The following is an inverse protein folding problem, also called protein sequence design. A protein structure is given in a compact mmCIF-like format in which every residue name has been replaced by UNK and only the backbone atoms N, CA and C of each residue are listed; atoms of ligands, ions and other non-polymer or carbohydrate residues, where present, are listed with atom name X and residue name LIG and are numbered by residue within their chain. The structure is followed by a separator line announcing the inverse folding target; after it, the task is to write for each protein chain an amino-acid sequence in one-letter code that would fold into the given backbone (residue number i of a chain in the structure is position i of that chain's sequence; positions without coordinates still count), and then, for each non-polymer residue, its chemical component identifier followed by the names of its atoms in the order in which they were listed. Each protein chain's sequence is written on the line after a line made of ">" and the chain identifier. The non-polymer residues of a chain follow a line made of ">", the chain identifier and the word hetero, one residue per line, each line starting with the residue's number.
data_IF_454935155028
#
_entry.id   IF_454935155028
#
_cell.length_a   1.000
_cell.length_b   1.000
_cell.length_c   1.000
_cell.angle_alpha   90.00
_cell.angle_beta   90.00
_cell.angle_gamma   90.00
#
_symmetry.space_group_name_H-M   'P 1'
#
loop_
_entity.id
_entity.type
_entity.pdbx_description
1 polymer ?
#
# COMPACT_ATOMS: atom_id res chain seq x y z
N UNK A 1 67.96 -15.70 -0.69
CA UNK A 1 68.82 -15.38 -0.96
C UNK A 1 69.13 -16.67 -2.24
N UNK A 2 69.31 -16.28 -4.01
CA UNK A 2 69.59 -17.33 -4.51
C UNK A 2 68.02 -16.81 -5.86
N UNK A 3 68.09 -16.01 -6.57
CA UNK A 3 68.37 -16.40 -7.73
C UNK A 3 67.19 -17.22 -8.80
N UNK A 4 66.43 -16.50 -9.52
CA UNK A 4 65.97 -16.57 -10.65
C UNK A 4 66.21 -16.01 -11.77
N UNK A 5 66.55 -16.41 -13.30
CA UNK A 5 66.98 -15.37 -14.21
C UNK A 5 65.93 -15.65 -15.32
N UNK A 6 65.78 -14.28 -15.66
CA UNK A 6 65.51 -13.98 -17.21
C UNK A 6 64.96 -15.01 -18.16
N UNK A 7 64.53 -14.73 -19.30
CA UNK A 7 64.13 -13.26 -20.49
C UNK A 7 62.95 -14.08 -21.41
N UNK A 8 62.09 -12.64 -21.75
CA UNK A 8 61.71 -12.72 -23.18
C UNK A 8 61.53 -13.64 -23.70
N UNK A 9 60.42 -13.94 -24.75
CA UNK A 9 60.18 -13.23 -26.37
C UNK A 9 58.63 -13.51 -26.60
N UNK A 10 58.87 -12.30 -27.43
CA UNK A 10 57.83 -11.48 -28.38
C UNK A 10 56.96 -12.11 -29.31
N UNK A 11 55.70 -12.69 -30.05
CA UNK A 11 55.49 -11.97 -30.91
C UNK A 11 54.00 -11.90 -31.35
N UNK A 12 53.52 -10.61 -31.67
CA UNK A 12 52.41 -10.07 -32.61
C UNK A 12 52.41 -10.67 -34.11
N UNK A 13 51.75 -11.02 -34.93
CA UNK A 13 51.46 -11.12 -36.14
C UNK A 13 50.42 -10.85 -36.77
N UNK A 14 49.37 -9.87 -37.28
CA UNK A 14 48.21 -10.04 -37.81
C UNK A 14 48.18 -10.97 -39.04
N UNK A 15 46.62 -11.03 -39.66
CA UNK A 15 46.19 -11.38 -40.97
C UNK A 15 44.92 -11.38 -40.92
N UNK A 16 44.48 -10.46 -41.67
CA UNK A 16 42.69 -10.38 -42.37
C UNK A 16 42.60 -11.00 -43.40
N UNK A 17 40.76 -11.90 -43.51
CA UNK A 17 41.02 -11.86 -45.13
C UNK A 17 38.86 -11.92 -44.70
N UNK A 18 38.23 -10.95 -45.40
CA UNK A 18 37.09 -11.18 -45.80
C UNK A 18 37.22 -11.19 -47.42
N UNK A 19 35.55 -11.55 -48.02
CA UNK A 19 34.28 -12.13 -48.05
C UNK A 19 33.70 -13.01 -48.88
N UNK A 20 32.25 -13.69 -49.04
CA UNK A 20 31.55 -14.01 -49.44
C UNK A 20 30.06 -14.48 -48.76
N UNK A 21 28.80 -13.78 -49.25
CA UNK A 21 27.75 -13.52 -50.21
C UNK A 21 27.41 -14.64 -50.51
N UNK A 22 26.10 -14.83 -50.01
CA UNK A 22 25.03 -15.80 -50.39
C UNK A 22 23.73 -15.13 -50.06
N UNK A 23 22.84 -14.28 -51.33
CA UNK A 23 21.49 -14.10 -50.86
C UNK A 23 20.52 -14.61 -51.36
N UNK A 24 19.50 -15.34 -49.95
CA UNK A 24 17.83 -15.40 -50.53
C UNK A 24 16.88 -14.83 -50.08
N UNK A 25 16.05 -14.43 -50.53
CA UNK A 25 15.26 -13.32 -50.70
C UNK A 25 13.47 -13.56 -50.61
N UNK A 26 12.60 -12.78 -49.81
CA UNK A 26 11.39 -12.54 -50.00
C UNK A 26 10.28 -13.33 -48.89
N UNK A 27 9.37 -13.34 -48.40
CA UNK A 27 8.73 -11.54 -48.38
C UNK A 27 8.70 -11.17 -47.20
N UNK A 28 8.06 -9.90 -46.84
CA UNK A 28 7.83 -8.92 -46.31
C UNK A 28 6.48 -9.03 -45.38
N UNK A 29 6.61 -9.14 -43.95
CA UNK A 29 5.87 -9.07 -43.40
C UNK A 29 4.96 -7.55 -42.89
N UNK A 30 3.71 -7.57 -42.71
CA UNK A 30 3.12 -5.98 -42.47
C UNK A 30 3.67 -5.93 -40.84
N UNK A 31 3.73 -4.56 -40.64
CA UNK A 31 3.88 -4.20 -39.23
C UNK A 31 2.68 -4.58 -38.41
N UNK A 32 2.77 -5.26 -37.60
CA UNK A 32 1.63 -5.45 -36.35
C UNK A 32 1.62 -3.75 -35.45
N UNK A 33 0.86 -2.99 -35.63
CA UNK A 33 0.45 -2.18 -34.84
C UNK A 33 0.10 -3.09 -33.09
N UNK A 34 1.73 -3.29 -32.44
CA UNK A 34 1.40 -3.49 -31.20
C UNK A 34 0.86 -2.12 -30.91
N UNK A 35 -1.01 -2.26 -30.58
CA UNK A 35 -1.43 -0.85 -29.26
C UNK A 35 -1.22 -1.17 -28.26
N UNK A 36 0.04 -0.81 -27.70
CA UNK A 36 0.37 -0.42 -26.12
C UNK A 36 -0.44 0.46 -25.66
N UNK A 37 -1.97 0.66 -25.42
CA UNK A 37 -2.54 1.22 -24.41
C UNK A 37 -1.93 0.83 -23.13
N UNK A 38 -0.90 1.68 -23.02
CA UNK A 38 -0.16 1.28 -21.73
C UNK A 38 -0.55 2.01 -20.68
N UNK A 39 -1.86 2.21 -19.87
CA UNK A 39 -2.29 2.29 -18.69
C UNK A 39 -1.17 2.64 -18.26
N UNK A 40 -1.12 4.58 -18.17
CA UNK A 40 -0.45 5.02 -17.32
C UNK A 40 -0.45 4.95 -16.07
N UNK A 41 0.35 4.07 -15.39
CA UNK A 41 0.59 3.86 -14.09
C UNK A 41 0.94 4.84 -13.41
N UNK A 42 -0.47 5.15 -12.55
CA UNK A 42 -0.37 6.67 -11.27
C UNK A 42 0.61 6.28 -10.33
N UNK A 43 1.42 5.61 -10.21
CA UNK A 43 2.35 4.70 -9.31
C UNK A 43 3.28 5.78 -9.79
N UNK A 44 4.26 6.34 -9.30
CA UNK A 44 5.22 7.15 -9.67
C UNK A 44 6.30 6.03 -9.24
N UNK A 45 7.92 6.00 -9.91
CA UNK A 45 8.90 5.28 -9.23
C UNK A 45 9.03 5.26 -7.83
N UNK A 46 9.67 4.37 -7.15
CA UNK A 46 9.90 4.21 -5.89
C UNK A 46 11.17 4.92 -5.38
N UNK A 47 12.39 4.27 -6.28
CA UNK A 47 14.25 4.75 -6.17
C UNK A 47 14.15 6.35 -6.72
N UNK A 48 13.04 7.21 -7.11
CA UNK A 48 13.37 8.29 -7.32
C UNK A 48 12.23 9.06 -6.75
N UNK A 49 11.51 8.43 -6.06
CA UNK A 49 10.37 9.26 -5.38
C UNK A 49 10.70 9.68 -3.82
N UNK A 50 10.94 11.33 -3.67
CA UNK A 50 11.48 11.47 -2.21
C UNK A 50 10.52 10.65 -1.11
N UNK A 51 10.99 10.41 0.27
CA UNK A 51 10.03 9.50 0.78
C UNK A 51 9.74 8.63 0.68
N UNK A 52 9.44 7.83 -0.58
CA UNK A 52 9.08 6.26 -1.05
C UNK A 52 9.91 5.28 -0.94
N UNK A 53 9.45 3.72 -0.16
CA UNK A 53 10.41 2.76 -0.25
C UNK A 53 10.92 2.62 0.34
N UNK A 54 12.15 1.98 0.96
CA UNK A 54 13.00 1.50 2.49
C UNK A 54 13.38 3.22 2.99
N UNK A 55 12.64 2.98 4.04
CA UNK A 55 12.32 4.37 4.93
C UNK A 55 11.45 4.53 5.65
N UNK A 56 11.21 5.59 6.33
CA UNK A 56 10.00 5.44 7.92
C UNK A 56 8.80 5.53 6.77
N UNK A 57 8.17 5.17 5.23
CA UNK A 57 7.09 5.17 4.66
C UNK A 57 6.45 6.92 4.91
N UNK A 58 6.84 8.14 5.16
CA UNK A 58 6.43 9.21 4.64
C UNK A 58 5.82 9.78 3.54
N UNK A 59 6.23 9.07 2.30
CA UNK A 59 5.35 9.73 1.03
C UNK A 59 4.16 9.33 1.07
N UNK A 60 3.91 7.83 1.78
CA UNK A 60 2.56 7.37 1.50
C UNK A 60 1.37 8.04 2.54
N UNK A 61 2.06 8.26 3.97
CA UNK A 61 1.24 9.17 5.06
C UNK A 61 1.24 10.24 4.62
N UNK A 62 2.08 11.51 3.80
CA UNK A 62 1.48 12.44 3.06
C UNK A 62 0.58 12.42 2.26
N UNK A 63 0.55 11.75 1.18
CA UNK A 63 -0.20 11.38 0.58
C UNK A 63 -1.90 11.04 1.03
N UNK A 64 -1.60 10.56 2.08
CA UNK A 64 -2.50 9.87 2.71
C UNK A 64 -3.56 11.28 2.96
N UNK A 65 -2.56 11.71 4.22
CA UNK A 65 -3.19 13.39 4.46
C UNK A 65 -3.52 14.18 3.57
N UNK A 66 -3.21 14.39 2.81
CA UNK A 66 -3.36 15.54 1.71
C UNK A 66 -4.60 14.68 1.16
N UNK A 67 -4.96 13.77 0.71
CA UNK A 67 -5.86 13.08 -0.15
C UNK A 67 -7.15 13.47 1.30
N UNK A 68 -7.12 12.99 2.46
CA UNK A 68 -8.18 13.45 3.20
C UNK A 68 -8.64 14.08 3.66
N UNK A 69 -7.60 15.48 3.68
CA UNK A 69 -7.74 17.21 3.51
C UNK A 69 -8.57 17.34 2.72
N UNK A 70 -8.37 17.15 1.53
CA UNK A 70 -9.40 17.48 0.13
C UNK A 70 -11.03 16.82 0.41
N UNK A 71 -11.04 15.54 1.12
CA UNK A 71 -11.88 15.20 1.38
C UNK A 71 -12.91 15.84 2.46
N UNK A 72 -12.08 16.76 3.11
CA UNK A 72 -13.19 17.19 4.10
C UNK A 72 -12.92 16.56 5.55
N UNK A 73 -11.48 16.40 5.81
CA UNK A 73 -11.04 16.03 7.09
C UNK A 73 -9.72 16.59 7.29
N UNK A 74 -9.63 16.87 8.86
CA UNK A 74 -8.15 17.44 9.54
C UNK A 74 -7.04 16.33 9.83
N UNK A 75 -6.08 16.33 9.61
CA UNK A 75 -5.38 15.27 9.52
C UNK A 75 -3.96 15.57 10.89
N UNK A 76 -3.39 14.20 11.16
CA UNK A 76 -2.60 14.61 11.94
C UNK A 76 -1.39 13.33 12.00
N UNK A 77 -0.01 13.37 11.27
CA UNK A 77 0.71 12.32 11.25
C UNK A 77 1.41 11.68 12.18
N UNK A 78 1.65 10.25 12.08
CA UNK A 78 2.97 9.72 13.38
C UNK A 78 2.11 10.36 14.93
N UNK A 79 0.75 10.14 15.14
CA UNK A 79 0.54 10.38 16.36
C UNK A 79 0.51 8.91 17.38
N UNK A 80 0.63 9.36 18.64
CA UNK A 80 1.02 8.50 19.50
C UNK A 80 -0.42 8.37 20.18
N UNK A 81 -1.00 7.43 20.18
CA UNK A 81 -1.58 6.84 20.14
C UNK A 81 -1.89 5.58 21.98
N UNK A 82 -1.49 6.14 23.21
CA UNK A 82 -0.83 5.15 23.71
C UNK A 82 0.62 4.80 23.82
N UNK A 83 0.85 3.52 23.95
CA UNK A 83 1.64 2.95 23.09
C UNK A 83 2.36 2.91 21.62
N UNK A 84 1.43 3.02 20.78
CA UNK A 84 1.43 2.84 19.55
C UNK A 84 1.60 3.95 18.86
N UNK A 85 1.72 4.06 17.54
CA UNK A 85 1.94 4.94 16.85
C UNK A 85 1.04 4.52 15.64
N UNK A 86 -0.03 5.55 15.37
CA UNK A 86 -0.60 5.94 13.94
C UNK A 86 -0.17 6.91 12.91
N UNK A 87 0.14 6.16 11.61
CA UNK A 87 0.57 6.45 10.44
C UNK A 87 0.06 8.12 10.17
N UNK A 88 -1.66 8.11 10.23
CA UNK A 88 -2.31 8.87 10.14
C UNK A 88 -3.12 9.14 10.91
N UNK A 89 -3.58 10.12 11.47
CA UNK A 89 -5.07 10.15 12.46
C UNK A 89 -5.98 11.09 11.34
N UNK A 90 -7.49 10.77 11.44
CA UNK A 90 -8.25 11.95 10.48
C UNK A 90 -9.77 12.47 11.33
N UNK A 91 -9.79 13.40 11.53
CA UNK A 91 -11.27 14.24 11.89
C UNK A 91 -12.10 14.46 10.96
N UNK A 92 -13.08 14.26 10.46
CA UNK A 92 -13.89 14.99 9.60
C UNK A 92 -14.20 16.39 10.32
N UNK A 93 -14.49 17.41 9.05
CA UNK A 93 -14.39 18.79 9.63
C UNK A 93 -15.78 19.17 10.13
N UNK A 94 -16.74 18.43 9.46
CA UNK A 94 -18.26 18.76 9.58
C UNK A 94 -18.57 17.28 10.24
N UNK A 95 -18.86 17.01 11.19
CA UNK A 95 -19.13 15.22 11.77
C UNK A 95 -20.60 15.34 11.65
N UNK A 96 -20.87 14.15 10.78
CA UNK A 96 -22.27 13.83 10.45
C UNK A 96 -22.91 12.39 11.53
N UNK A 97 -22.03 12.52 12.80
CA UNK A 97 -22.69 11.09 13.11
C UNK A 97 -22.73 9.86 12.49
N UNK A 98 -21.43 9.69 11.68
CA UNK A 98 -20.94 8.19 11.38
C UNK A 98 -19.66 7.79 12.14
N UNK A 99 -19.24 6.21 12.01
CA UNK A 99 -18.24 6.23 12.05
C UNK A 99 -16.82 6.24 11.45
N UNK A 100 -16.98 6.92 10.21
CA UNK A 100 -16.05 7.58 9.16
C UNK A 100 -15.59 8.94 9.52
N UNK A 101 -16.40 9.79 10.73
CA UNK A 101 -16.18 10.83 11.05
C UNK A 101 -14.96 11.07 11.87
N UNK A 102 -14.14 9.45 12.34
CA UNK A 102 -12.47 9.74 12.58
C UNK A 102 -12.34 8.54 12.08
N UNK A 103 -10.91 8.77 11.50
CA UNK A 103 -10.22 7.41 10.88
C UNK A 103 -9.01 7.49 11.54
N UNK A 104 -8.32 6.00 11.69
CA UNK A 104 -6.93 5.88 12.41
C UNK A 104 -6.66 4.94 10.83
N UNK A 105 -5.36 5.15 10.57
CA UNK A 105 -4.98 5.36 9.16
C UNK A 105 -3.60 4.47 9.50
N UNK A 106 -3.14 3.03 8.76
CA UNK A 106 -2.08 2.39 8.63
C UNK A 106 -1.35 2.72 7.29
N UNK A 107 0.23 3.22 6.64
CA UNK A 107 0.34 2.95 5.37
C UNK A 107 1.22 1.95 5.69
N UNK A 108 1.05 1.32 3.90
CA UNK A 108 2.12 0.08 3.89
C UNK A 108 2.94 -0.04 2.56
N UNK A 109 3.36 1.20 1.97
CA UNK A 109 4.44 1.44 0.80
C UNK A 109 5.98 0.19 0.60
N UNK A 110 4.97 -1.47 0.75
CA UNK A 110 5.68 -1.97 -0.03
C UNK A 110 6.05 -2.50 -1.71
N UNK A 111 7.27 -2.50 -2.17
CA UNK A 111 7.29 -3.42 -3.56
C UNK A 111 6.82 -4.36 -3.66
N UNK A 112 6.79 -5.37 -2.86
CA UNK A 112 6.66 -7.38 -3.54
C UNK A 112 6.00 -8.10 -2.24
N UNK A 113 6.29 -7.25 -0.55
CA UNK A 113 5.99 -7.98 0.17
C UNK A 113 4.48 -7.78 0.16
N UNK A 114 3.30 -9.45 0.75
CA UNK A 114 1.90 -9.05 0.81
C UNK A 114 2.04 -8.44 2.07
N UNK A 115 0.62 -8.08 2.07
CA UNK A 115 0.31 -7.33 3.38
C UNK A 115 -0.30 -8.99 4.75
N UNK A 116 0.26 -9.05 5.56
CA UNK A 116 -0.53 -10.07 6.04
C UNK A 116 -1.56 -9.68 7.51
N UNK A 117 -2.05 -10.53 7.86
CA UNK A 117 -3.11 -10.67 9.08
C UNK A 117 -2.50 -9.89 10.25
N UNK A 118 -1.31 -9.94 10.55
CA UNK A 118 -0.48 -8.85 11.79
C UNK A 118 -0.79 -7.57 11.56
N UNK A 119 -1.20 -6.67 10.28
CA UNK A 119 -0.97 -5.20 9.72
C UNK A 119 -2.78 -5.03 10.51
N UNK A 120 -3.69 -5.53 9.65
CA UNK A 120 -4.66 -5.72 10.07
C UNK A 120 -5.37 -6.12 11.34
N UNK A 121 -4.54 -6.71 12.19
CA UNK A 121 -5.14 -7.07 13.87
C UNK A 121 -4.73 -5.81 14.79
N UNK A 122 -3.75 -5.26 14.35
CA UNK A 122 -2.62 -4.13 14.77
C UNK A 122 -3.39 -2.86 14.73
N UNK A 123 -3.98 -2.88 13.17
CA UNK A 123 -4.61 -1.74 12.63
C UNK A 123 -5.92 -1.51 13.50
N UNK A 124 -6.48 -3.05 13.69
CA UNK A 124 -8.30 -3.00 14.33
C UNK A 124 -8.52 -2.32 15.87
N UNK A 125 -6.94 -2.56 16.44
CA UNK A 125 -6.65 -2.59 17.68
C UNK A 125 -6.19 -0.94 18.03
N UNK A 126 -5.45 -0.25 16.92
CA UNK A 126 -5.52 0.81 17.17
C UNK A 126 -6.76 1.76 16.68
N UNK A 127 -7.37 1.12 16.04
CA UNK A 127 -9.16 1.66 15.68
C UNK A 127 -9.37 1.79 16.94
N UNK A 128 -9.43 0.74 17.80
CA UNK A 128 -10.55 0.16 18.74
C UNK A 128 -10.10 1.24 20.06
N UNK A 129 -8.98 1.97 20.28
CA UNK A 129 -8.33 2.63 21.15
C UNK A 129 -9.02 3.74 21.22
N UNK A 130 -8.84 4.58 19.18
CA UNK A 130 -9.36 5.39 19.41
C UNK A 130 -10.43 5.96 18.85
N UNK A 131 -11.29 4.74 19.22
CA UNK A 131 -13.12 4.96 18.80
C UNK A 131 -12.99 4.97 17.27
N UNK A 132 -12.37 5.01 16.79
CA UNK A 132 -12.09 5.33 15.30
C UNK A 132 -12.25 4.40 14.27
N UNK A 133 -12.50 4.80 12.60
CA UNK A 133 -12.90 3.13 11.88
C UNK A 133 -11.19 3.07 11.24
N UNK A 134 -10.96 1.93 10.96
CA UNK A 134 -9.54 1.63 10.58
C UNK A 134 -9.70 1.45 9.63
N UNK A 135 -8.80 1.76 8.83
CA UNK A 135 -8.59 2.48 7.18
C UNK A 135 -6.85 1.91 6.70
N UNK A 136 -6.73 0.88 5.87
CA UNK A 136 -4.70 0.32 5.58
C UNK A 136 -4.94 1.35 4.06
N UNK A 137 -4.33 2.22 4.20
CA UNK A 137 -3.61 2.57 2.88
C UNK A 137 -2.60 1.47 2.13
N UNK A 138 -2.21 1.27 0.74
CA UNK A 138 -0.95 0.32 0.49
C UNK A 138 -1.17 0.30 -1.04
N UNK A 139 0.33 -0.09 -1.21
CA UNK A 139 0.78 0.25 -2.71
C UNK A 139 1.18 -1.22 -3.05
N UNK A 140 0.46 -2.32 -2.63
CA UNK A 140 0.62 -3.82 -2.68
C UNK A 140 -0.75 -4.95 -2.38
N UNK A 141 -0.95 -6.10 -2.65
CA UNK A 141 -1.47 -7.19 -2.52
C UNK A 141 -1.51 -7.61 -0.95
N UNK A 142 -2.76 -7.73 -0.49
CA UNK A 142 -3.24 -8.22 0.86
C UNK A 142 -2.86 -10.10 0.55
N UNK A 143 -2.65 -10.35 1.46
CA UNK A 143 -2.94 -12.36 2.15
C UNK A 143 -4.45 -12.45 1.61
N UNK A 144 -4.99 -13.63 1.12
CA UNK A 144 -6.66 -14.12 1.49
C UNK A 144 -7.12 -13.79 3.13
N UNK A 145 -6.22 -14.19 4.01
CA UNK A 145 -6.44 -13.97 5.55
C UNK A 145 -6.58 -12.83 6.07
N UNK A 146 -5.66 -12.18 5.53
CA UNK A 146 -5.54 -10.13 5.42
C UNK A 146 -6.82 -9.76 5.26
N UNK A 147 -6.90 -10.64 3.90
CA UNK A 147 -8.47 -9.74 3.15
C UNK A 147 -9.73 -10.26 3.70
N UNK A 148 -9.61 -11.89 4.14
CA UNK A 148 -10.78 -11.94 4.80
C UNK A 148 -11.23 -10.93 6.10
N UNK A 149 -10.03 -11.04 6.76
CA UNK A 149 -10.20 -10.04 8.23
C UNK A 149 -10.19 -8.76 8.12
N UNK A 150 -10.10 -8.21 7.16
CA UNK A 150 -10.68 -6.83 6.57
C UNK A 150 -11.57 -6.52 6.52
N UNK A 151 -12.46 -7.55 5.25
CA UNK A 151 -13.99 -7.69 5.42
C UNK A 151 -14.36 -8.04 6.61
N UNK A 152 -14.27 -8.96 7.90
CA UNK A 152 -14.79 -9.13 8.68
C UNK A 152 -14.40 -7.96 10.20
N UNK A 153 -13.92 -7.26 10.44
CA UNK A 153 -13.60 -5.84 10.98
C UNK A 153 -13.65 -4.64 10.13
N UNK A 154 -14.97 -4.65 9.25
CA UNK A 154 -14.92 -3.61 8.29
C UNK A 154 -13.84 -2.53 8.22
N UNK A 155 -12.90 -2.91 8.05
CA UNK A 155 -11.47 -2.19 7.60
C UNK A 155 -12.19 -1.68 6.12
N UNK A 156 -11.50 0.23 5.93
CA UNK A 156 -11.34 0.07 4.76
C UNK A 156 -10.04 0.37 3.98
N UNK A 157 -10.26 -0.72 2.70
CA UNK A 157 -8.67 -0.28 1.73
C UNK A 157 -8.59 0.61 0.65
N UNK A 158 -7.55 1.32 1.10
CA UNK A 158 -7.37 2.40 0.26
C UNK A 158 -6.11 1.72 -0.40
N UNK A 159 -6.41 1.79 -1.73
CA UNK A 159 -5.18 1.86 -3.28
C UNK A 159 -4.61 3.25 -3.43
N UNK A 160 -3.31 3.46 -3.98
CA UNK A 160 -3.09 4.11 -4.97
C UNK A 160 -4.31 5.32 -5.51
N UNK A 161 -4.49 4.60 -5.97
CA UNK A 161 -6.15 4.96 -7.48
C UNK A 161 -7.28 5.74 -6.46
N UNK A 162 -7.41 5.27 -5.70
CA UNK A 162 -8.46 5.46 -4.36
C UNK A 162 -7.91 6.74 -3.70
N UNK A 163 -6.95 7.23 -3.73
CA UNK A 163 -6.51 8.63 -3.59
C UNK A 163 -6.33 9.85 -4.10
N UNK A 164 -6.82 8.81 -4.84
CA UNK A 164 -7.00 10.25 -6.70
C UNK A 164 -8.85 10.63 -6.73
N UNK A 165 -9.59 9.86 -5.99
CA UNK A 165 -10.77 9.97 -6.04
C UNK A 165 -11.31 11.36 -5.04
N UNK A 166 -12.29 11.45 -4.95
CA UNK A 166 -12.77 12.59 -4.28
C UNK A 166 -13.40 12.04 -2.46
N UNK A 167 -13.32 11.16 -2.21
CA UNK A 167 -14.32 10.64 -1.37
C UNK A 167 -13.37 9.16 -0.81
N UNK A 168 -13.58 8.58 0.48
CA UNK A 168 -13.69 7.06 0.87
C UNK A 168 -14.28 6.47 0.24
N UNK A 169 -13.23 5.07 -0.04
CA UNK A 169 -13.97 4.30 -0.70
C UNK A 169 -15.32 3.30 0.11
N UNK A 170 -15.69 2.53 -0.46
CA UNK A 170 -16.71 1.79 0.20
C UNK A 170 -16.25 0.99 1.20
N UNK A 171 -17.04 0.11 2.32
CA UNK A 171 -16.48 -0.81 3.11
C UNK A 171 -16.11 -1.84 2.38
N UNK A 172 -14.31 -2.89 3.32
CA UNK A 172 -13.65 -4.01 1.71
C UNK A 172 -15.17 -4.70 2.15
N UNK A 173 -16.23 -5.14 2.43
CA UNK A 173 -16.76 -6.21 2.67
C UNK A 173 -18.07 -5.42 1.09
N UNK A 174 -17.97 -4.86 0.69
CA UNK A 174 -19.07 -3.69 -0.07
C UNK A 174 -18.24 -3.57 -1.48
N UNK A 175 -16.89 -3.95 -1.70
CA UNK A 175 -15.86 -3.56 -2.66
C UNK A 175 -16.22 -4.89 -4.07
N UNK A 176 -16.40 -4.16 -5.21
CA UNK A 176 -16.46 -5.60 -6.14
C UNK A 176 -14.80 -5.88 -5.79
N UNK A 177 -15.01 -7.05 -6.33
CA UNK A 177 -13.64 -7.51 -5.93
C UNK A 177 -13.06 -7.55 -7.40
N UNK A 178 -11.62 -6.61 -7.42
CA UNK A 178 -11.33 -5.78 -8.26
C UNK A 178 -9.69 -6.53 -7.74
N UNK A 179 -9.18 -6.92 -8.78
CA UNK A 179 -7.66 -7.73 -8.78
C UNK A 179 -7.02 -8.35 -7.71
N UNK A 180 -7.93 -9.22 -7.22
CA UNK A 180 -8.00 -10.29 -6.46
C UNK A 180 -8.49 -11.61 -6.90
N UNK A 181 -8.08 -12.36 -7.31
CA UNK A 181 -8.50 -13.74 -7.89
C UNK A 181 -9.93 -14.01 -6.35
N UNK A 182 -10.67 -14.16 -7.04
CA UNK A 182 -11.87 -14.46 -5.86
C UNK A 182 -11.97 -15.60 -5.41
N UNK A 183 -11.85 -15.44 -3.70
CA UNK A 183 -11.66 -16.74 -2.65
C UNK A 183 -12.28 -17.81 -3.56
N UNK A 184 -12.40 -18.96 -3.63
CA UNK A 184 -12.97 -20.40 -4.00
C UNK A 184 -14.11 -20.44 -2.89
N UNK A 185 -15.38 -20.04 -4.07
CA UNK A 185 -16.64 -19.71 -3.88
C UNK A 185 -17.11 -20.55 -2.27
N UNK A 186 -17.56 -19.89 -1.16
CA UNK A 186 -18.80 -20.66 -0.13
C UNK A 186 -18.33 -20.07 1.16
N UNK A 187 -17.73 -19.13 1.54
CA UNK A 187 -17.52 -18.48 2.54
C UNK A 187 -17.53 -16.90 3.02
N UNK A 188 -18.48 -16.25 3.05
CA UNK A 188 -18.70 -15.24 3.73
C UNK A 188 -18.99 -15.14 4.98
N UNK A 189 -17.77 -14.66 5.70
CA UNK A 189 -17.39 -14.84 7.40
C UNK A 189 -19.26 -13.87 7.92
N UNK A 190 -19.86 -14.52 8.61
CA UNK A 190 -20.84 -14.05 9.22
C UNK A 190 -20.16 -12.45 9.92
N UNK A 191 -20.98 -11.40 9.56
CA UNK A 191 -20.63 -10.33 10.00
C UNK A 191 -20.57 -9.89 11.77
N UNK A 192 -19.58 -9.82 12.12
CA UNK A 192 -19.81 -9.25 14.08
C UNK A 192 -20.84 -8.04 13.88
N UNK A 193 -21.96 -8.59 14.34
CA UNK A 193 -22.89 -7.71 15.01
C UNK A 193 -22.19 -6.71 16.39
N UNK A 194 -21.31 -5.63 15.71
CA UNK A 194 -21.46 -4.73 17.08
C UNK A 194 -22.36 -3.45 17.26
N UNK A 195 -23.28 -3.79 17.86
CA UNK A 195 -24.36 -2.95 18.60
C UNK A 195 -23.30 -2.22 19.50
N UNK A 196 -22.70 -1.21 19.26
CA UNK A 196 -22.28 -0.63 20.47
C UNK A 196 -23.26 0.13 21.23
N UNK A 197 -23.27 -0.49 22.75
CA UNK A 197 -23.41 0.57 23.70
C UNK A 197 -23.05 1.72 23.29
N UNK A 198 -23.93 2.50 23.30
CA UNK A 198 -23.58 4.09 23.65
C UNK A 198 -23.71 3.70 25.40
N UNK A 199 -22.55 3.90 26.06
CA UNK A 199 -22.42 4.33 27.20
C UNK A 199 -22.49 5.79 27.64
N UNK A 200 -23.67 6.34 27.86
CA UNK A 200 -23.39 7.54 28.42
C UNK A 200 -22.98 7.42 29.86
N UNK A 201 -21.67 8.56 29.74
CA UNK A 201 -20.70 8.60 30.94
C UNK A 201 -21.57 9.81 31.31
N UNK A 202 -22.60 9.04 32.61
CA UNK A 202 -23.42 10.32 33.43
C UNK A 202 -22.48 10.66 34.64
N UNK A 203 -22.10 11.98 34.38
CA UNK A 203 -21.49 12.70 35.60
C UNK A 203 -21.60 12.40 37.14
N UNK A 204 -20.78 11.91 37.91
CA UNK A 204 -20.45 11.14 38.93
C UNK A 204 -19.01 11.53 39.58
N UNK A 205 -18.41 12.92 39.89
CA UNK A 205 -17.63 12.76 40.83
C UNK A 205 -16.34 11.72 41.37
N UNK A 206 -15.63 12.38 41.47
CA UNK A 206 -14.07 11.81 42.25
C UNK A 206 -14.13 12.67 43.06
N UNK A 207 -14.17 12.16 44.19
CA UNK A 207 -13.62 12.49 45.90
C UNK A 207 -12.47 11.31 46.15
N UNK A 208 -11.64 11.51 46.32
CA UNK A 208 -10.34 10.48 46.38
C UNK A 208 -10.58 11.16 47.79
N UNK A 209 -10.05 10.13 48.84
CA UNK A 209 -9.83 10.01 50.39
C UNK A 209 -9.02 8.55 50.40
N UNK A 210 -7.42 8.96 50.64
CA UNK A 210 -6.96 8.15 51.88
C UNK A 210 -5.63 9.27 52.25
#
# INVERSE_FOLDING_TARGET
>A
MTDNPNSSADTNTDENTTPEDTTETHPKADPQQTNTNTEQSTDPPRETTPGRGPGHGKWLEDRVATALEEWGYRTTTRTQLLALTADVAARREEPQDDPSDFLVVECKDWATKLVGEQTIIRLCLLAFIARAMPVLCHTTHLTDHAWELAQAYDVRLLTLDDLDKDQLPPLTARRPPAGTTPPPTGRVPPRPSFAAPIVTVSDASLRVRH
#
